data_IF_057165092024
#
_entry.id   IF_057165092024
#
_cell.length_a   1.000
_cell.length_b   1.000
_cell.length_c   1.000
_cell.angle_alpha   90.00
_cell.angle_beta   90.00
_cell.angle_gamma   90.00
#
_symmetry.space_group_name_H-M   'P 1'
#
loop_
_entity.id
_entity.type
_entity.pdbx_description
1 polymer ?
#
# COMPACT_ATOMS: atom_id res chain seq x y z
N UNK A 1 -0.45 -11.12 10.52
CA UNK A 1 -1.86 -11.36 11.23
C UNK A 1 -2.62 -12.40 9.93
N UNK A 2 -3.61 -12.38 10.72
CA UNK A 2 -4.53 -13.45 9.79
C UNK A 2 -5.40 -12.25 9.03
N UNK A 3 -6.09 -13.07 7.71
CA UNK A 3 -6.89 -12.07 6.49
C UNK A 3 -8.25 -11.53 7.65
N UNK A 4 -8.54 -11.95 8.16
CA UNK A 4 -10.15 -11.44 9.17
C UNK A 4 -9.06 -10.44 10.13
N UNK A 5 -8.23 -10.88 10.77
CA UNK A 5 -7.69 -9.60 11.89
C UNK A 5 -7.54 -8.27 10.72
N UNK A 6 -7.16 -8.87 9.78
CA UNK A 6 -5.93 -7.14 8.90
C UNK A 6 -7.67 -7.02 8.36
N UNK A 7 -8.21 -7.51 8.31
CA UNK A 7 -10.03 -6.78 7.70
C UNK A 7 -10.88 -6.00 8.87
N UNK A 8 -10.88 -6.46 9.92
CA UNK A 8 -11.29 -6.24 11.20
C UNK A 8 -10.55 -4.74 11.76
N UNK A 9 -9.24 -4.83 11.79
CA UNK A 9 -8.38 -3.17 11.58
C UNK A 9 -8.58 -2.14 10.59
N UNK A 10 -8.57 -2.49 9.18
CA UNK A 10 -8.87 -2.12 8.70
C UNK A 10 -10.32 -0.94 8.40
N UNK A 11 -11.47 -1.79 9.02
CA UNK A 11 -12.71 -1.22 9.36
C UNK A 11 -12.90 -0.64 10.20
N UNK A 12 -11.46 -0.21 11.30
CA UNK A 12 -11.67 0.11 12.38
C UNK A 12 -12.10 1.68 12.45
N UNK A 13 -11.59 2.72 11.83
CA UNK A 13 -11.95 4.15 11.30
C UNK A 13 -10.45 4.90 12.50
N UNK A 14 -9.63 3.76 12.72
CA UNK A 14 -8.54 3.92 13.67
C UNK A 14 -6.71 4.03 13.05
N UNK A 15 -6.54 5.22 12.75
CA UNK A 15 -5.23 4.90 11.63
C UNK A 15 -4.24 4.05 12.01
N UNK A 16 -4.16 4.17 13.16
CA UNK A 16 -3.10 2.83 13.91
C UNK A 16 -3.40 1.79 13.61
N UNK A 17 -4.76 1.24 13.83
CA UNK A 17 -4.85 -0.13 13.10
C UNK A 17 -4.73 -0.54 11.45
N UNK A 18 -5.33 0.33 10.71
CA UNK A 18 -5.28 0.35 9.37
C UNK A 18 -3.57 0.11 8.97
N UNK A 19 -3.14 1.47 9.65
CA UNK A 19 -1.32 1.24 9.22
C UNK A 19 -0.88 0.04 9.67
N UNK A 20 -1.13 -0.41 10.78
CA UNK A 20 -0.80 -2.08 11.01
C UNK A 20 -1.14 -3.14 10.02
N UNK A 21 -2.29 -3.07 9.58
CA UNK A 21 -2.73 -3.78 8.83
C UNK A 21 -2.50 -3.53 7.48
N UNK A 22 -2.61 -2.41 6.95
CA UNK A 22 -1.69 -2.23 5.63
C UNK A 22 -0.18 -3.22 5.03
N UNK A 23 0.80 -2.80 6.51
CA UNK A 23 2.11 -3.38 6.61
C UNK A 23 2.26 -4.77 6.60
N UNK A 24 0.98 -5.50 7.37
CA UNK A 24 0.41 -6.84 7.73
C UNK A 24 0.06 -7.26 6.32
N UNK A 25 -0.39 -6.90 5.22
CA UNK A 25 -0.93 -7.36 4.39
C UNK A 25 0.11 -7.23 3.03
N UNK A 26 0.92 -6.07 3.40
CA UNK A 26 2.19 -6.50 2.10
C UNK A 26 3.36 -7.43 2.71
N UNK A 27 3.43 -7.94 3.63
CA UNK A 27 4.50 -8.61 4.16
C UNK A 27 3.67 -9.94 4.24
N UNK A 28 2.51 -10.78 4.46
CA UNK A 28 2.00 -11.71 4.96
C UNK A 28 0.96 -12.14 3.30
N UNK A 29 -0.42 -10.98 3.08
CA UNK A 29 -1.56 -11.60 2.68
C UNK A 29 -1.04 -12.35 1.00
N UNK A 30 -1.91 -13.68 1.24
CA UNK A 30 -1.64 -14.46 -0.07
C UNK A 30 -2.46 -14.01 -1.13
N UNK A 31 -3.93 -13.91 -1.06
CA UNK A 31 -4.69 -12.81 -1.99
C UNK A 31 -3.98 -12.06 -2.64
N UNK A 32 -2.91 -11.62 -3.57
CA UNK A 32 -2.22 -10.70 -4.07
C UNK A 32 -3.34 -9.46 -5.26
N UNK A 33 -4.89 -9.89 -5.70
CA UNK A 33 -5.38 -9.12 -6.06
C UNK A 33 -6.07 -8.62 -4.84
N UNK A 34 -6.56 -9.24 -3.96
CA UNK A 34 -7.42 -8.44 -2.52
C UNK A 34 -6.38 -7.68 -1.78
N UNK A 35 -5.19 -7.59 -1.99
CA UNK A 35 -4.12 -7.04 -1.23
C UNK A 35 -3.76 -6.04 -1.70
N UNK A 36 -3.44 -6.26 -3.38
CA UNK A 36 -3.47 -4.88 -4.28
C UNK A 36 -4.46 -4.01 -4.19
N UNK A 37 -5.53 -4.38 -4.77
CA UNK A 37 -6.98 -3.85 -4.72
C UNK A 37 -7.21 -2.71 -3.11
N UNK A 38 -7.02 -3.36 -2.01
CA UNK A 38 -6.56 -2.78 -0.60
C UNK A 38 -6.09 -1.59 -0.58
N UNK A 39 -4.57 -1.64 -0.94
CA UNK A 39 -3.86 -0.79 -0.87
C UNK A 39 -4.10 0.41 -1.95
N UNK A 40 -4.46 0.41 -2.98
CA UNK A 40 -4.97 1.27 -3.92
C UNK A 40 -6.10 2.06 -3.12
N UNK A 41 -6.65 1.31 -2.42
CA UNK A 41 -8.51 2.37 -2.23
C UNK A 41 -7.62 3.00 -0.75
N UNK A 42 -6.44 2.37 -0.10
CA UNK A 42 -6.06 3.40 0.77
C UNK A 42 -5.01 4.43 0.68
N UNK A 43 -4.67 4.85 -0.34
CA UNK A 43 -4.17 5.51 -0.80
C UNK A 43 -4.71 6.88 -1.21
N UNK A 44 -5.73 6.66 -1.48
CA UNK A 44 -7.03 8.00 -1.32
C UNK A 44 -7.37 8.41 -0.48
N UNK A 45 -6.57 8.03 1.10
CA UNK A 45 -6.62 8.55 2.81
C UNK A 45 -6.32 9.49 2.33
N UNK A 46 -7.07 10.28 3.67
CA UNK A 46 -6.56 11.76 4.04
C UNK A 46 -6.24 11.91 5.06
N UNK A 47 -4.98 10.17 5.95
CA UNK A 47 -4.43 10.69 6.55
C UNK A 47 -3.53 9.78 5.98
N UNK A 48 -1.99 11.07 5.97
CA UNK A 48 -0.66 10.67 5.83
C UNK A 48 -0.01 9.75 5.43
N UNK A 49 -0.47 9.10 7.10
CA UNK A 49 0.64 7.76 8.07
C UNK A 49 -0.50 6.54 7.06
N UNK A 50 -1.34 6.34 6.38
CA UNK A 50 -2.10 5.45 6.13
C UNK A 50 -1.56 5.24 4.62
N UNK A 51 -1.81 6.58 4.10
CA UNK A 51 -1.63 7.02 2.56
C UNK A 51 0.17 6.02 2.39
N UNK A 52 1.27 6.39 3.16
CA UNK A 52 2.50 6.23 3.65
C UNK A 52 2.65 4.39 3.48
N UNK A 53 1.57 4.01 4.81
CA UNK A 53 1.45 2.77 4.99
C UNK A 53 1.30 2.28 3.86
N UNK A 54 -0.07 2.28 2.73
CA UNK A 54 -0.11 1.86 1.38
C UNK A 54 0.75 1.63 0.40
N UNK A 55 1.49 2.88 0.72
CA UNK A 55 2.57 2.62 -0.19
C UNK A 55 3.89 1.69 -0.23
N UNK A 56 4.15 1.68 1.30
CA UNK A 56 4.89 0.89 1.86
C UNK A 56 4.52 -0.72 1.52
N UNK A 57 3.17 -1.14 1.42
CA UNK A 57 2.48 -2.24 1.67
C UNK A 57 2.73 -2.50 0.16
N UNK A 58 2.17 -1.46 -0.82
CA UNK A 58 2.70 -1.85 -2.55
C UNK A 58 4.53 -2.16 -2.97
N UNK A 59 5.17 -1.73 -2.23
CA UNK A 59 6.67 -2.11 -2.23
C UNK A 59 7.05 -3.53 -2.03
N UNK A 60 6.06 -4.34 -0.62
CA UNK A 60 6.07 -5.54 -0.20
C UNK A 60 5.64 -6.50 -1.39
N UNK A 61 4.40 -5.95 -1.78
CA UNK A 61 3.55 -6.91 -2.98
C UNK A 61 5.05 -6.75 -4.14
N UNK A 62 4.80 -6.08 -4.86
CA UNK A 62 5.70 -5.88 -6.09
C UNK A 62 6.86 -7.31 -5.75
N UNK A 63 8.16 -6.52 -4.19
CA UNK A 63 8.61 -8.01 -4.22
C UNK A 63 8.31 -9.40 -4.18
N UNK A 64 6.75 -9.66 -3.30
CA UNK A 64 6.60 -11.50 -2.72
C UNK A 64 5.66 -11.21 -4.00
N UNK A 65 5.06 -11.27 -4.91
CA UNK A 65 4.37 -11.31 -5.71
C UNK A 65 4.66 -11.34 -7.33
N UNK A 66 5.59 -10.48 -7.80
CA UNK A 66 5.99 -9.86 -8.83
C UNK A 66 4.98 -9.48 -10.66
N UNK A 67 3.55 -9.22 -9.92
CA UNK A 67 2.57 -8.85 -10.37
C UNK A 67 1.46 -7.98 -9.94
N UNK A 68 2.28 -6.75 -10.45
CA UNK A 68 1.26 -5.41 -10.30
C UNK A 68 0.65 -4.79 -11.80
N UNK A 69 -0.43 -4.25 -11.88
CA UNK A 69 -1.15 -3.27 -12.80
C UNK A 69 -0.03 -1.86 -12.41
N UNK A 70 1.36 -2.09 -13.40
CA UNK A 70 2.11 -0.70 -13.04
C UNK A 70 1.02 0.34 -13.87
N UNK A 71 0.31 1.17 -14.40
CA UNK A 71 0.13 1.98 -14.96
C UNK A 71 -0.82 2.40 -13.61
N UNK A 72 -1.79 2.13 -13.35
CA UNK A 72 -2.73 1.94 -12.31
C UNK A 72 -1.79 2.31 -11.35
N UNK A 73 -1.06 1.67 -10.63
CA UNK A 73 -0.02 1.88 -9.54
C UNK A 73 1.02 3.51 -9.50
N UNK A 74 1.09 3.56 -10.88
CA UNK A 74 1.78 4.92 -10.62
C UNK A 74 1.19 6.20 -11.04
N UNK A 75 -0.04 6.07 -11.68
CA UNK A 75 -0.71 7.02 -11.52
C UNK A 75 -1.35 7.65 -9.99
N UNK A 76 -1.62 6.45 -9.35
CA UNK A 76 -2.05 6.96 -8.31
C UNK A 76 -1.22 7.06 -7.18
N UNK A 77 0.35 6.38 -7.35
CA UNK A 77 1.47 7.15 -6.58
C UNK A 77 1.88 9.16 -7.00
N UNK A 78 1.60 9.06 -8.57
CA UNK A 78 1.29 10.32 -8.28
C UNK A 78 0.27 11.40 -7.61
N UNK A 79 -0.71 10.61 -7.84
CA UNK A 79 -2.03 11.62 -6.78
C UNK A 79 -1.73 11.47 -5.34
N UNK A 80 -1.18 10.93 -4.92
CA UNK A 80 -0.25 10.97 -3.29
C UNK A 80 0.88 11.59 -3.18
N UNK A 81 1.61 12.39 -4.17
CA UNK A 81 2.83 12.89 -4.16
C UNK A 81 2.30 13.85 -4.09
N UNK A 82 1.33 14.80 -5.40
CA UNK A 82 0.36 15.87 -4.71
C UNK A 82 -0.20 16.17 -3.65
N UNK A 83 -0.65 15.18 -3.25
CA UNK A 83 -1.77 15.16 -2.29
C UNK A 83 -0.46 15.37 -0.74
N UNK A 84 0.26 14.60 -0.26
CA UNK A 84 1.61 14.53 0.22
C UNK A 84 2.53 14.85 -0.39
N UNK A 85 3.14 16.11 -0.20
CA UNK A 85 4.67 15.98 -0.66
C UNK A 85 5.51 15.58 0.17
N UNK A 86 5.45 15.44 0.98
CA UNK A 86 6.35 14.65 2.71
C UNK A 86 6.55 13.46 2.33
N UNK A 87 5.90 12.32 1.27
CA UNK A 87 5.95 11.32 1.06
C UNK A 87 6.91 10.85 0.13
N UNK A 88 7.21 11.88 -0.65
CA UNK A 88 7.85 11.93 -2.37
C UNK A 88 9.20 10.57 -1.79
N UNK A 89 9.50 10.57 -0.62
CA UNK A 89 11.00 9.48 -0.53
C UNK A 89 10.27 8.31 -1.00
N UNK A 90 9.08 7.94 0.14
CA UNK A 90 8.99 6.80 0.17
C UNK A 90 7.72 6.24 -1.06
N UNK A 91 7.61 7.62 -1.92
CA UNK A 91 7.07 6.71 -3.31
C UNK A 91 8.60 6.54 -4.09
N UNK A 92 9.25 7.34 -4.40
CA UNK A 92 10.52 6.93 -4.64
C UNK A 92 10.78 5.58 -4.79
N UNK A 93 11.53 4.89 -3.89
CA UNK A 93 11.77 3.74 -3.31
C UNK A 93 10.57 2.60 -3.30
N UNK A 94 8.97 3.05 -3.56
CA UNK A 94 8.01 1.89 -4.06
C UNK A 94 8.11 1.52 -5.54
N UNK A 95 8.61 2.78 -5.85
CA UNK A 95 8.75 2.72 -7.87
C UNK A 95 9.80 1.93 -8.31
N UNK A 96 10.94 2.39 -7.22
CA UNK A 96 12.20 1.08 -7.57
C UNK A 96 11.26 -0.01 -7.36
N UNK A 97 11.09 -0.51 -5.88
CA UNK A 97 10.40 -1.99 -6.00
C UNK A 97 9.92 -2.22 -7.09
N UNK A 98 8.56 -1.38 -7.55
CA UNK A 98 8.25 -2.39 -8.81
C UNK A 98 8.77 -2.36 -9.90
N UNK A 99 9.49 -1.17 -10.18
CA UNK A 99 10.66 -1.52 -11.23
C UNK A 99 11.44 -2.96 -11.17
N UNK A 100 12.11 -2.94 -9.92
CA UNK A 100 13.14 -4.10 -9.92
C UNK A 100 12.34 -5.66 -9.80
N UNK A 101 11.02 -5.85 -9.50
CA UNK A 101 10.46 -6.92 -9.33
C UNK A 101 9.11 -7.15 -10.69
N UNK A 102 8.86 -6.38 -11.05
CA UNK A 102 7.65 -6.07 -12.00
C UNK A 102 7.85 -6.23 -13.38
#
# INVERSE_FOLDING_TARGET
MSHDEATKLLASGIDTNITAALVSIGLNEADNIWALHTCLKYLASESESVAASAITALGHLARRHGELDKETVLSELENVKEKFPSLEGIVADTLDDIEAFT
#
